data_IF_966007770587
#
_entry.id   IF_966007770587
#
_cell.length_a   1.000
_cell.length_b   1.000
_cell.length_c   1.000
_cell.angle_alpha   90.00
_cell.angle_beta   90.00
_cell.angle_gamma   90.00
#
_symmetry.space_group_name_H-M   'P 1'
#
loop_
_entity.id
_entity.type
_entity.pdbx_description
1 polymer ?
#
# COMPACT_ATOMS: atom_id res chain seq x y z
N UNK A 1 -21.13 14.86 6.27
CA UNK A 1 -21.12 13.51 7.61
C UNK A 1 -21.25 14.35 8.42
N UNK A 2 -21.72 15.79 8.17
CA UNK A 2 -22.60 16.40 9.70
C UNK A 2 -24.17 15.76 9.31
N UNK A 3 -24.94 15.91 9.07
CA UNK A 3 -26.30 15.37 8.50
C UNK A 3 -26.23 14.38 8.90
N UNK A 4 -25.27 13.41 8.65
CA UNK A 4 -25.33 11.94 9.09
C UNK A 4 -25.64 11.59 10.19
N UNK A 5 -24.29 12.21 10.97
CA UNK A 5 -24.30 12.51 12.69
C UNK A 5 -25.07 12.80 13.31
N UNK A 6 -25.73 13.82 12.65
CA UNK A 6 -27.06 14.24 13.75
C UNK A 6 -28.45 13.62 13.42
N UNK A 7 -28.66 12.90 11.89
CA UNK A 7 -30.02 12.01 11.68
C UNK A 7 -29.64 10.77 12.35
N UNK A 8 -30.97 9.94 12.87
CA UNK A 8 -31.08 9.20 13.71
C UNK A 8 -30.17 8.46 15.34
N UNK A 9 -30.67 9.35 16.02
CA UNK A 9 -29.51 9.89 17.10
C UNK A 9 -30.06 8.14 18.25
N UNK A 10 -30.46 7.45 17.96
CA UNK A 10 -30.95 6.50 18.70
C UNK A 10 -30.59 4.76 17.94
N UNK A 11 -30.23 4.84 16.55
CA UNK A 11 -29.69 4.07 15.80
C UNK A 11 -27.76 4.10 16.01
N UNK A 12 -26.90 2.49 16.07
CA UNK A 12 -25.69 2.27 15.70
C UNK A 12 -25.72 2.68 14.19
N UNK A 13 -24.91 3.41 13.97
CA UNK A 13 -23.79 3.95 12.20
C UNK A 13 -22.77 3.61 12.66
N UNK A 14 -22.68 3.18 11.00
CA UNK A 14 -21.19 3.20 10.34
C UNK A 14 -20.81 4.50 9.01
N UNK A 15 -19.86 5.07 9.08
CA UNK A 15 -19.66 6.11 8.16
C UNK A 15 -18.26 5.78 7.89
N UNK A 16 -18.14 6.03 6.69
CA UNK A 16 -16.95 5.51 6.07
C UNK A 16 -16.74 6.81 4.91
N UNK A 17 -15.84 7.66 4.84
CA UNK A 17 -15.51 9.11 4.04
C UNK A 17 -14.04 8.54 3.27
N UNK A 18 -13.81 9.04 2.58
CA UNK A 18 -12.93 8.52 1.30
C UNK A 18 -12.26 10.28 1.33
N UNK A 19 -11.92 10.94 1.93
CA UNK A 19 -11.37 12.47 1.02
C UNK A 19 -10.27 12.39 -0.36
N UNK A 20 -10.65 12.06 -1.28
CA UNK A 20 -9.83 11.89 -2.53
C UNK A 20 -8.76 12.97 -2.79
N UNK A 21 -8.94 14.07 -2.95
CA UNK A 21 -7.97 15.09 -3.16
C UNK A 21 -7.45 16.38 -2.62
N UNK A 22 -7.70 15.96 -1.20
CA UNK A 22 -6.60 16.38 -0.08
C UNK A 22 -5.39 16.81 0.22
N UNK A 23 -4.33 15.80 -0.46
CA UNK A 23 -3.49 15.00 -0.44
C UNK A 23 -2.42 14.44 -1.69
N UNK A 24 -3.60 14.08 -2.51
CA UNK A 24 -3.45 13.40 -3.61
C UNK A 24 -2.05 13.48 -4.39
N UNK A 25 -2.28 14.50 -5.20
CA UNK A 25 -1.36 15.46 -6.30
C UNK A 25 -0.24 16.59 -4.87
N UNK A 26 -0.41 16.79 -3.99
CA UNK A 26 0.78 17.98 -3.59
C UNK A 26 0.14 17.71 -1.79
N UNK A 27 1.45 17.69 -1.32
CA UNK A 27 1.62 17.21 0.28
C UNK A 27 0.75 18.58 0.78
N UNK A 28 1.44 20.10 0.15
CA UNK A 28 0.69 21.14 1.14
C UNK A 28 -0.66 21.40 1.00
N UNK A 29 -1.77 20.80 0.11
CA UNK A 29 -3.02 20.61 0.48
C UNK A 29 -3.09 20.24 1.77
N UNK A 30 -2.33 19.09 2.60
CA UNK A 30 -2.90 19.48 3.57
C UNK A 30 -3.24 19.85 4.85
N UNK A 31 -2.39 21.13 4.64
CA UNK A 31 -2.50 22.38 5.15
C UNK A 31 -3.78 22.99 5.38
N UNK A 32 -4.38 23.12 4.34
CA UNK A 32 -5.70 24.00 4.04
C UNK A 32 -6.82 22.93 4.48
N UNK A 33 -6.51 22.01 4.82
CA UNK A 33 -7.83 20.90 5.18
C UNK A 33 -7.79 20.79 6.65
N UNK A 34 -6.45 21.27 7.32
CA UNK A 34 -6.09 21.18 8.94
C UNK A 34 -7.50 21.51 9.60
N UNK A 35 -7.66 22.98 9.53
CA UNK A 35 -8.81 23.71 10.64
C UNK A 35 -10.08 23.38 10.12
N UNK A 36 -10.51 22.17 9.28
CA UNK A 36 -11.98 22.04 8.54
C UNK A 36 -12.11 20.64 9.33
N UNK A 37 -10.82 19.56 9.43
CA UNK A 37 -10.77 18.14 10.27
C UNK A 37 -10.55 18.79 11.26
N UNK A 38 -10.00 19.83 12.43
CA UNK A 38 -9.58 20.19 13.44
C UNK A 38 -11.34 20.39 13.81
N UNK A 39 -12.16 21.63 13.22
CA UNK A 39 -13.52 22.13 13.22
C UNK A 39 -14.46 21.05 13.42
N UNK A 40 -14.24 20.04 12.35
CA UNK A 40 -15.07 18.53 12.42
C UNK A 40 -15.14 17.80 13.37
N UNK A 41 -13.96 17.55 14.09
CA UNK A 41 -13.26 16.49 15.58
C UNK A 41 -14.48 17.33 16.81
N UNK A 42 -13.93 18.96 16.69
CA UNK A 42 -14.29 19.28 17.69
C UNK A 42 -16.05 19.78 17.80
N UNK A 43 -16.46 20.13 16.83
CA UNK A 43 -17.97 20.12 16.36
C UNK A 43 -18.94 18.48 16.83
N UNK A 44 -18.11 17.72 16.59
CA UNK A 44 -19.08 15.95 17.35
C UNK A 44 -18.19 15.79 18.04
N UNK A 45 -17.50 16.46 19.25
CA UNK A 45 -16.77 16.04 20.34
C UNK A 45 -17.67 14.53 21.19
N UNK A 46 -18.92 14.87 21.16
CA UNK A 46 -19.70 14.54 22.03
C UNK A 46 -20.04 12.75 21.58
N UNK A 47 -20.42 12.58 20.09
CA UNK A 47 -20.59 11.73 19.23
C UNK A 47 -19.58 10.89 19.28
N UNK A 48 -18.13 11.58 18.91
CA UNK A 48 -16.98 10.41 18.35
C UNK A 48 -16.21 10.47 20.11
N UNK A 49 -16.48 10.61 21.70
CA UNK A 49 -16.05 10.46 22.42
C UNK A 49 -17.42 9.43 22.87
N UNK A 50 -18.15 8.38 22.17
CA UNK A 50 -19.01 7.54 22.39
C UNK A 50 -18.83 6.79 21.31
N UNK A 51 -17.57 6.67 20.23
CA UNK A 51 -17.09 6.20 18.96
C UNK A 51 -16.08 5.36 19.08
N UNK A 52 -16.20 4.29 18.43
CA UNK A 52 -14.90 4.38 17.24
C UNK A 52 -14.22 5.30 16.13
N UNK A 53 -13.24 5.81 16.40
CA UNK A 53 -12.74 6.58 15.19
C UNK A 53 -11.40 6.01 14.68
N UNK A 54 -11.69 5.84 13.34
CA UNK A 54 -10.14 5.89 12.13
C UNK A 54 -9.95 6.81 11.58
N UNK A 55 -9.04 7.49 11.55
CA UNK A 55 -8.37 8.47 10.79
C UNK A 55 -7.06 7.89 9.85
N UNK A 56 -6.86 7.57 8.65
CA UNK A 56 -5.87 6.58 8.12
C UNK A 56 -5.87 7.03 6.30
N UNK A 57 -4.35 7.02 5.77
CA UNK A 57 -4.39 7.30 4.70
C UNK A 57 -4.14 5.54 4.01
N UNK A 58 -4.34 5.95 2.69
CA UNK A 58 -4.18 4.81 1.75
C UNK A 58 -3.01 4.04 1.35
N UNK A 59 -2.63 5.14 1.28
CA UNK A 59 -0.89 5.18 1.11
C UNK A 59 -0.31 6.93 1.11
N UNK A 60 1.12 6.71 1.24
CA UNK A 60 1.91 7.61 1.34
C UNK A 60 2.32 8.79 -0.07
N UNK A 61 2.49 9.69 -0.64
CA UNK A 61 2.86 10.15 -2.47
C UNK A 61 3.04 9.47 -3.55
N UNK A 62 2.19 8.83 -4.27
CA UNK A 62 2.71 8.32 -5.39
C UNK A 62 3.81 9.08 -6.10
N UNK A 63 3.29 9.98 -6.57
CA UNK A 63 4.38 10.84 -7.63
C UNK A 63 5.01 11.91 -7.04
N UNK A 64 6.04 12.79 -7.61
CA UNK A 64 6.59 14.26 -7.60
C UNK A 64 7.86 13.75 -7.08
N UNK A 65 8.31 15.09 -6.31
CA UNK A 65 9.77 14.73 -5.70
C UNK A 65 9.47 14.05 -4.41
N UNK A 66 9.11 14.48 -3.66
CA UNK A 66 9.05 13.94 -2.51
C UNK A 66 8.72 12.34 -2.46
N UNK A 67 7.88 11.88 -3.45
CA UNK A 67 8.12 10.24 -3.41
C UNK A 67 9.29 9.38 -4.05
N UNK A 68 10.22 10.84 -4.48
CA UNK A 68 12.02 10.23 -4.85
C UNK A 68 12.91 9.97 -3.94
N UNK A 69 11.91 10.89 -2.82
CA UNK A 69 12.96 10.59 -1.30
C UNK A 69 13.13 9.64 -0.56
N UNK A 70 14.44 9.21 -0.28
CA UNK A 70 13.93 8.16 0.98
C UNK A 70 13.07 8.22 1.35
N UNK A 71 12.02 9.02 2.25
CA UNK A 71 11.56 9.17 3.11
C UNK A 71 9.95 8.53 2.28
N UNK A 72 9.83 9.73 1.47
CA UNK A 72 8.65 9.38 0.19
C UNK A 72 8.37 7.89 -0.46
N UNK A 73 9.37 7.27 -0.70
CA UNK A 73 9.53 6.46 -1.10
C UNK A 73 8.91 5.40 0.27
N UNK A 74 9.28 5.44 1.27
CA UNK A 74 8.69 4.41 2.51
C UNK A 74 7.13 4.48 3.21
N UNK A 75 7.15 6.04 2.97
CA UNK A 75 5.91 6.56 3.43
C UNK A 75 4.55 6.03 2.47
N UNK A 76 4.57 5.91 1.20
CA UNK A 76 4.08 4.97 -0.19
C UNK A 76 3.41 3.64 0.39
N UNK A 77 4.11 2.75 0.94
CA UNK A 77 3.59 1.69 1.76
C UNK A 77 3.20 2.12 3.55
N UNK A 78 3.37 2.98 4.23
CA UNK A 78 3.14 3.10 5.20
C UNK A 78 2.45 3.99 6.08
N UNK A 79 1.40 4.44 5.69
CA UNK A 79 0.44 5.50 5.51
C UNK A 79 0.46 6.04 7.23
N UNK A 80 -0.48 6.74 7.50
CA UNK A 80 -0.61 7.32 8.75
C UNK A 80 -2.05 6.07 9.27
N UNK A 81 -2.36 5.66 10.78
CA UNK A 81 -3.52 5.36 11.34
C UNK A 81 -3.34 6.08 12.34
N UNK A 82 -4.68 6.65 12.73
CA UNK A 82 -5.09 6.98 14.18
C UNK A 82 -6.02 6.20 14.33
N UNK A 83 -5.89 5.71 15.79
CA UNK A 83 -7.18 5.02 16.37
C UNK A 83 -7.79 5.55 17.41
N UNK A 84 -8.99 6.23 17.42
CA UNK A 84 -9.50 6.71 19.04
C UNK A 84 -10.76 5.69 19.55
N UNK A 85 -10.93 5.46 20.79
CA UNK A 85 -11.90 4.18 21.13
C UNK A 85 -12.94 5.34 22.02
N UNK A 86 -13.94 4.64 22.07
CA UNK A 86 -14.91 5.63 23.14
C UNK A 86 -14.47 5.88 24.36
N UNK A 87 -14.72 7.06 25.16
CA UNK A 87 -14.35 7.29 26.49
C UNK A 87 -14.00 6.18 27.14
N UNK A 88 -15.40 5.19 27.69
CA UNK A 88 -15.47 4.46 28.41
C UNK A 88 -14.55 3.31 28.55
N UNK A 89 -13.80 2.91 27.36
CA UNK A 89 -12.94 1.73 27.09
C UNK A 89 -11.78 2.33 26.50
N UNK A 90 -11.08 3.77 26.83
CA UNK A 90 -10.21 4.29 26.88
C UNK A 90 -9.21 3.57 27.90
N UNK A 91 -9.21 3.49 29.52
CA UNK A 91 -8.40 2.76 29.96
C UNK A 91 -8.08 1.26 29.91
N UNK A 92 -9.19 1.10 29.44
CA UNK A 92 -8.81 -1.04 29.46
C UNK A 92 -7.66 -0.61 27.67
N UNK A 93 -7.71 -0.32 26.66
CA UNK A 93 -7.70 -0.82 25.45
C UNK A 93 -6.65 0.80 25.03
N UNK A 94 -6.19 1.89 25.34
CA UNK A 94 -5.47 2.82 24.89
C UNK A 94 -4.02 1.57 25.18
N UNK A 95 -3.91 1.17 26.51
CA UNK A 95 -2.92 0.85 26.63
C UNK A 95 -1.77 -0.43 25.38
N UNK A 96 -3.09 -1.35 25.46
CA UNK A 96 -2.84 -1.79 24.20
C UNK A 96 -2.48 -1.79 22.77
N UNK A 97 -3.18 -0.56 22.71
CA UNK A 97 -3.31 0.18 21.35
C UNK A 97 -1.79 1.07 21.07
N UNK A 98 -1.29 1.54 21.79
CA UNK A 98 0.07 2.40 22.36
C UNK A 98 1.44 0.95 22.02
N UNK A 99 1.19 -0.30 23.07
CA UNK A 99 1.91 -1.06 22.61
C UNK A 99 1.89 -1.47 21.20
N UNK A 100 1.08 -1.89 20.49
CA UNK A 100 0.35 -2.27 18.92
C UNK A 100 0.91 -1.04 18.31
N UNK A 101 0.84 -0.27 18.39
CA UNK A 101 1.32 1.42 17.24
C UNK A 101 3.10 1.01 17.30
N UNK A 102 3.90 0.50 18.18
CA UNK A 102 5.30 0.39 18.11
C UNK A 102 5.72 -1.23 17.49
N UNK A 103 4.99 -1.55 16.57
CA UNK A 103 4.75 -2.91 15.78
C UNK A 103 4.27 -2.68 14.60
N UNK A 104 5.25 -3.94 13.63
CA UNK A 104 4.37 -3.92 12.03
C UNK A 104 3.14 -3.96 12.08
N UNK A 105 2.42 -3.23 11.62
CA UNK A 105 0.54 -3.86 11.15
C UNK A 105 0.14 -3.62 9.79
N UNK A 106 -1.02 -4.18 9.50
CA UNK A 106 -1.52 -4.39 7.82
C UNK A 106 -2.96 -3.90 8.30
N UNK A 107 -3.55 -3.71 6.79
CA UNK A 107 -5.22 -3.22 6.69
C UNK A 107 -5.97 -4.58 7.09
N UNK A 108 -5.12 -5.74 7.53
CA UNK A 108 -5.86 -7.37 7.59
C UNK A 108 -6.09 -7.09 9.12
N UNK A 109 -5.21 -6.31 10.00
CA UNK A 109 -5.77 -6.22 11.29
C UNK A 109 -6.44 -5.17 11.84
N UNK A 110 -6.37 -3.97 10.86
CA UNK A 110 -7.78 -3.31 10.54
C UNK A 110 -9.02 -3.83 10.09
N UNK A 111 -9.16 -4.52 9.73
CA UNK A 111 -10.34 -5.62 8.82
C UNK A 111 -10.49 -6.27 10.29
N UNK A 112 -10.00 -7.21 10.81
CA UNK A 112 -9.60 -7.92 12.27
C UNK A 112 -10.03 -6.98 13.41
N UNK A 113 -10.23 -5.80 13.53
CA UNK A 113 -10.39 -4.91 14.41
C UNK A 113 -11.93 -4.72 14.16
N UNK A 114 -12.52 -4.61 12.88
CA UNK A 114 -14.02 -3.99 12.71
C UNK A 114 -14.57 -5.38 12.80
N UNK A 115 -14.06 -6.35 12.54
CA UNK A 115 -15.19 -7.99 12.83
C UNK A 115 -15.14 -7.65 14.71
N UNK A 116 -13.74 -7.64 15.22
CA UNK A 116 -14.13 -7.73 16.86
C UNK A 116 -15.31 -6.42 17.27
N UNK A 117 -15.09 -5.43 16.79
CA UNK A 117 -15.97 -4.33 17.48
C UNK A 117 -17.07 -5.00 17.08
N UNK A 118 -17.52 -5.71 15.94
CA UNK A 118 -18.67 -5.79 15.27
C UNK A 118 -19.33 -7.21 16.12
N UNK A 119 -18.39 -8.64 16.29
CA UNK A 119 -18.83 -9.45 17.55
C UNK A 119 -19.58 -8.88 18.85
N UNK A 120 -18.50 -7.99 19.07
CA UNK A 120 -19.19 -7.05 20.55
C UNK A 120 -18.32 -5.59 20.88
N UNK A 121 -19.25 -5.12 20.80
CA UNK A 121 -18.88 -3.35 20.82
C UNK A 121 -18.06 -3.02 22.28
N UNK A 122 -18.30 -3.72 23.26
CA UNK A 122 -17.36 -3.13 24.30
C UNK A 122 -16.18 -4.18 24.45
N UNK A 123 -16.05 -5.15 23.32
CA UNK A 123 -14.62 -5.87 23.15
C UNK A 123 -14.85 -6.55 24.56
N UNK A 124 -15.47 -7.18 25.45
CA UNK A 124 -15.69 -7.52 26.43
C UNK A 124 -14.81 -9.33 26.47
N UNK A 125 -15.57 -9.67 25.53
CA UNK A 125 -14.01 -10.98 25.03
C UNK A 125 -12.81 -10.91 25.79
N UNK A 126 -11.94 -11.68 25.87
CA UNK A 126 -10.57 -11.52 26.43
C UNK A 126 -9.60 -11.74 24.89
N UNK A 127 -10.18 -12.92 24.07
CA UNK A 127 -10.28 -12.99 22.51
C UNK A 127 -10.65 -12.34 21.86
N UNK A 128 -10.00 -11.49 20.76
CA UNK A 128 -10.49 -11.72 19.14
C UNK A 128 -10.93 -12.41 18.49
N UNK A 129 -11.27 -11.89 17.54
CA UNK A 129 -12.22 -12.79 16.31
C UNK A 129 -11.06 -13.93 15.56
N UNK A 130 -11.06 -14.93 15.50
CA UNK A 130 -10.21 -16.02 14.65
C UNK A 130 -10.64 -16.34 13.19
N UNK A 131 -9.96 -16.85 12.75
CA UNK A 131 -9.71 -17.06 11.14
C UNK A 131 -9.96 -16.15 9.79
N UNK A 132 -9.00 -15.37 10.72
CA UNK A 132 -9.04 -13.86 10.17
C UNK A 132 -7.43 -13.51 9.65
N UNK A 133 -7.15 -13.01 8.37
CA UNK A 133 -5.26 -12.95 8.16
C UNK A 133 -4.79 -12.17 9.02
N UNK A 134 -5.66 -11.17 9.67
CA UNK A 134 -4.79 -10.16 10.81
C UNK A 134 -5.64 -10.31 12.31
N UNK A 135 -5.08 -9.70 12.85
CA UNK A 135 -5.04 -9.50 14.27
C UNK A 135 -6.09 -8.27 14.95
N UNK A 136 -6.85 -8.10 15.80
CA UNK A 136 -7.22 -6.99 15.77
C UNK A 136 -6.63 -6.09 16.64
N UNK A 137 -6.51 -4.73 16.70
CA UNK A 137 -6.11 -4.07 17.41
C UNK A 137 -6.19 -3.49 18.86
N UNK A 138 -7.02 -4.13 19.31
CA UNK A 138 -7.64 -4.15 20.54
C UNK A 138 -7.15 -5.21 21.58
N UNK A 139 -6.48 -6.13 20.97
CA UNK A 139 -5.70 -7.22 21.46
C UNK A 139 -4.42 -7.27 21.74
N UNK A 140 -3.52 -7.95 22.61
CA UNK A 140 -2.17 -7.79 22.22
C UNK A 140 -1.67 -8.59 21.17
N UNK A 141 -0.73 -8.04 20.32
CA UNK A 141 -0.39 -8.74 18.87
C UNK A 141 0.40 -10.27 19.09
N UNK A 142 0.08 -11.46 18.73
CA UNK A 142 0.60 -12.94 18.86
C UNK A 142 2.17 -12.75 19.05
N UNK A 143 2.56 -13.31 19.61
CA UNK A 143 4.23 -13.47 20.48
C UNK A 143 4.58 -14.00 19.01
N UNK A 144 6.20 -12.99 19.10
CA UNK A 144 6.78 -13.38 17.59
C UNK A 144 7.22 -12.17 17.12
N UNK A 145 8.12 -12.18 16.38
CA UNK A 145 8.62 -11.20 15.13
C UNK A 145 7.24 -10.87 14.50
N UNK A 146 7.07 -9.54 14.23
CA UNK A 146 6.06 -9.54 12.84
C UNK A 146 6.53 -8.47 12.41
N UNK A 147 7.36 -9.09 10.88
CA UNK A 147 7.81 -9.07 9.72
C UNK A 147 7.22 -9.38 8.07
N UNK A 148 7.49 -8.65 7.24
CA UNK A 148 7.22 -9.24 5.49
C UNK A 148 7.59 -10.62 5.47
N UNK A 149 8.10 -11.52 6.43
CA UNK A 149 8.06 -13.17 6.33
C UNK A 149 7.04 -13.52 7.19
N UNK A 150 6.90 -13.07 8.51
CA UNK A 150 5.98 -13.75 9.14
C UNK A 150 4.59 -13.00 8.76
N UNK A 151 4.41 -12.00 8.76
CA UNK A 151 2.65 -11.42 7.88
C UNK A 151 2.52 -11.84 6.31
N UNK A 152 1.15 -11.42 6.11
CA UNK A 152 0.61 -11.57 4.43
C UNK A 152 1.15 -10.62 3.90
N UNK A 153 2.54 -10.04 3.98
CA UNK A 153 3.12 -8.86 3.07
C UNK A 153 3.89 -9.04 1.92
N UNK A 154 3.18 -8.68 0.51
CA UNK A 154 3.85 -9.15 -0.32
C UNK A 154 5.22 -7.98 -0.53
N UNK A 155 6.21 -8.71 -0.70
CA UNK A 155 7.58 -8.32 -0.69
C UNK A 155 8.12 -6.81 -1.44
N UNK A 156 6.94 -6.43 -2.29
CA UNK A 156 7.25 -4.56 -2.60
C UNK A 156 6.40 -3.64 -2.36
N UNK A 157 5.74 -4.29 -0.67
CA UNK A 157 5.00 -3.44 -0.21
C UNK A 157 5.71 -3.31 1.38
N UNK A 158 7.07 -3.96 1.55
CA UNK A 158 7.69 -4.62 2.65
C UNK A 158 8.37 -3.37 2.80
N UNK A 159 8.26 -2.76 4.38
CA UNK A 159 8.67 -2.22 4.53
C UNK A 159 9.93 -1.84 5.48
N UNK A 160 10.60 -2.92 4.95
CA UNK A 160 12.28 -3.81 5.65
C UNK A 160 12.89 -3.61 4.93
N UNK A 161 14.13 -2.72 5.61
CA UNK A 161 15.56 -1.85 4.97
C UNK A 161 16.55 -2.87 5.16
N UNK A 162 16.69 -3.39 3.26
CA UNK A 162 17.73 -4.57 2.99
C UNK A 162 18.64 -3.85 2.66
N UNK A 163 20.09 -4.19 2.88
CA UNK A 163 21.38 -3.97 2.69
C UNK A 163 21.53 -4.23 1.26
N UNK A 164 21.21 -3.13 0.28
CA UNK A 164 21.37 -3.36 -1.31
C UNK A 164 22.93 -3.18 -1.62
N UNK A 165 23.27 -3.51 -2.73
CA UNK A 165 24.15 -2.75 -3.72
C UNK A 165 23.75 -2.81 -5.52
N UNK A 166 24.38 -1.72 -5.77
CA UNK A 166 23.96 -0.96 -6.88
C UNK A 166 24.46 -1.31 -8.03
N UNK A 167 24.06 -2.02 -8.65
CA UNK A 167 24.55 -2.76 -10.23
C UNK A 167 24.76 -1.34 -11.38
N UNK A 168 26.33 -0.94 -11.73
CA UNK A 168 26.20 -0.16 -12.47
C UNK A 168 26.83 -0.05 -14.03
N UNK A 169 27.56 -1.19 -14.20
CA UNK A 169 27.44 -1.31 -15.50
C UNK A 169 28.17 -3.05 -15.80
N UNK A 170 26.87 -3.32 -16.34
CA UNK A 170 26.67 -4.98 -16.03
C UNK A 170 25.70 -5.21 -17.16
N UNK A 171 26.30 -6.16 -18.37
CA UNK A 171 25.45 -6.04 -19.76
C UNK A 171 24.33 -6.74 -19.47
N UNK A 172 24.18 -7.36 -18.01
CA UNK A 172 22.92 -8.10 -17.53
C UNK A 172 22.24 -7.29 -17.32
N UNK A 173 22.11 -5.96 -17.06
CA UNK A 173 21.07 -5.25 -16.76
C UNK A 173 19.79 -5.25 -18.32
N UNK A 174 20.95 -4.77 -19.36
CA UNK A 174 19.99 -4.60 -20.42
C UNK A 174 19.04 -6.26 -20.90
N UNK A 175 19.83 -7.21 -20.51
CA UNK A 175 19.21 -8.50 -20.43
C UNK A 175 17.41 -8.63 -19.51
N UNK A 176 18.13 -8.40 -17.98
CA UNK A 176 17.29 -8.38 -17.45
C UNK A 176 15.97 -7.37 -17.13
N UNK A 177 16.09 -6.13 -18.18
CA UNK A 177 15.12 -4.82 -18.64
C UNK A 177 14.03 -5.39 -19.97
N UNK A 178 14.77 -6.55 -20.78
CA UNK A 178 14.10 -7.06 -21.92
C UNK A 178 13.13 -8.29 -21.37
N UNK A 179 14.05 -8.94 -20.32
CA UNK A 179 13.11 -9.81 -19.85
C UNK A 179 12.26 -9.52 -19.11
N UNK A 180 12.34 -8.78 -18.28
CA UNK A 180 11.19 -8.13 -17.40
C UNK A 180 10.18 -7.64 -18.24
N UNK A 181 10.54 -6.56 -19.23
CA UNK A 181 9.47 -6.20 -20.22
C UNK A 181 8.25 -7.07 -20.82
N UNK A 182 8.76 -8.70 -21.50
CA UNK A 182 8.30 -9.73 -21.97
C UNK A 182 7.48 -10.29 -20.41
N UNK A 183 7.80 -10.36 -19.18
CA UNK A 183 7.26 -10.96 -18.01
C UNK A 183 5.33 -9.45 -18.24
N UNK A 184 6.32 -7.85 -17.94
CA UNK A 184 5.19 -7.39 -17.67
C UNK A 184 3.97 -7.54 -19.33
N UNK A 185 4.56 -8.23 -20.57
CA UNK A 185 3.75 -8.58 -21.27
C UNK A 185 3.19 -9.73 -21.18
N UNK A 186 3.28 -10.60 -20.56
CA UNK A 186 2.37 -11.67 -20.18
C UNK A 186 1.69 -11.09 -19.25
N UNK A 187 2.02 -10.46 -18.41
CA UNK A 187 0.52 -10.21 -17.42
C UNK A 187 -0.50 -9.16 -18.02
N UNK A 188 0.13 -8.70 -19.26
CA UNK A 188 -0.93 -8.19 -20.30
C UNK A 188 -2.20 -9.33 -20.57
N UNK A 189 -1.55 -10.19 -20.98
CA UNK A 189 -2.61 -11.20 -21.79
C UNK A 189 -2.98 -12.22 -20.68
N UNK A 190 -2.57 -12.47 -19.83
CA UNK A 190 -3.05 -12.91 -17.91
C UNK A 190 -4.60 -12.30 -18.14
N UNK A 191 -4.55 -10.92 -18.06
CA UNK A 191 -5.26 -9.97 -17.95
C UNK A 191 -6.46 -9.56 -18.81
N UNK A 192 -6.20 -10.17 -19.95
CA UNK A 192 -6.80 -9.88 -21.56
C UNK A 192 -6.84 -8.83 -21.97
N UNK A 193 -6.24 -8.08 -21.48
CA UNK A 193 -6.20 -6.27 -21.90
C UNK A 193 -5.52 -6.00 -23.35
N UNK A 194 -4.58 -7.47 -23.90
CA UNK A 194 -3.73 -7.00 -25.24
C UNK A 194 -4.81 -6.33 -26.11
N UNK A 195 -5.50 -6.46 -26.34
CA UNK A 195 -6.44 -5.49 -27.54
C UNK A 195 -7.06 -4.34 -26.99
N UNK A 196 -6.98 -3.53 -25.84
CA UNK A 196 -7.19 -2.03 -25.85
C UNK A 196 -5.81 -1.55 -25.45
N UNK A 197 -4.78 -2.46 -24.93
CA UNK A 197 -3.38 -1.76 -24.34
C UNK A 197 -2.53 -2.19 -25.22
N UNK A 198 -1.16 -1.37 -25.40
CA UNK A 198 -0.15 -1.16 -26.16
C UNK A 198 0.99 -2.13 -25.90
N UNK A 199 1.47 -3.17 -26.06
CA UNK A 199 2.52 -3.75 -26.06
C UNK A 199 3.90 -3.32 -25.41
N UNK A 200 4.51 -3.23 -24.02
CA UNK A 200 5.49 -2.38 -24.04
C UNK A 200 6.60 -2.83 -24.83
N UNK A 201 7.97 -2.23 -25.22
CA UNK A 201 9.00 -2.38 -25.61
C UNK A 201 9.86 -1.55 -24.56
N UNK A 202 10.68 -2.21 -24.46
CA UNK A 202 11.79 -1.90 -23.30
C UNK A 202 12.91 -0.54 -24.29
N UNK A 203 12.76 0.09 -23.13
CA UNK A 203 13.53 1.50 -23.64
C UNK A 203 15.36 1.12 -22.67
N UNK A 204 15.57 1.32 -21.24
CA UNK A 204 16.33 1.52 -20.62
C UNK A 204 15.98 1.03 -19.09
N UNK A 205 17.42 0.70 -18.36
CA UNK A 205 17.30 0.53 -16.94
C UNK A 205 17.80 1.52 -16.24
N UNK A 206 17.37 2.57 -15.25
CA UNK A 206 17.24 3.26 -14.20
C UNK A 206 17.79 2.77 -13.26
N UNK A 207 17.46 1.62 -12.58
CA UNK A 207 18.26 1.53 -11.09
C UNK A 207 18.25 -0.05 -11.47
N UNK A 208 19.40 -0.51 -10.98
CA UNK A 208 19.09 -2.25 -10.70
C UNK A 208 20.10 -2.19 -9.39
N UNK A 209 19.36 -2.86 -8.21
CA UNK A 209 20.38 -3.33 -6.65
C UNK A 209 19.87 -4.47 -6.51
N UNK A 210 21.41 -5.09 -6.52
CA UNK A 210 21.22 -6.35 -5.65
C UNK A 210 20.59 -6.19 -4.17
N UNK A 211 19.56 -7.12 -3.84
CA UNK A 211 19.40 -7.24 -2.50
C UNK A 211 20.34 -8.26 -1.94
N UNK A 212 20.90 -7.74 -0.57
CA UNK A 212 22.12 -8.64 -0.14
C UNK A 212 21.39 -9.66 1.22
N UNK A 213 22.31 -11.44 0.83
CA UNK A 213 21.94 -12.05 1.77
C UNK A 213 20.50 -12.77 1.47
N UNK A 214 20.20 -12.81 -0.24
CA UNK A 214 19.46 -13.42 -0.90
C UNK A 214 19.91 -13.93 -2.34
N UNK A 215 18.99 -14.96 -2.83
CA UNK A 215 19.55 -15.80 -3.62
C UNK A 215 18.93 -15.03 -5.20
N UNK A 216 20.32 -14.07 -5.63
CA UNK A 216 19.61 -13.33 -7.03
C UNK A 216 18.39 -12.38 -6.80
N UNK A 217 17.92 -12.19 -5.86
CA UNK A 217 16.90 -10.77 -5.80
C UNK A 217 17.49 -9.66 -6.14
N UNK A 218 16.71 -8.77 -6.81
CA UNK A 218 17.21 -7.87 -7.28
C UNK A 218 15.46 -6.74 -7.46
N UNK A 219 15.98 -5.26 -6.87
CA UNK A 219 14.78 -4.39 -7.08
C UNK A 219 15.22 -3.97 -8.43
N UNK A 220 14.70 -3.60 -9.38
CA UNK A 220 14.88 -3.26 -10.44
C UNK A 220 13.97 -1.92 -10.77
N UNK A 221 14.53 -0.64 -11.50
CA UNK A 221 13.38 0.49 -12.03
C UNK A 221 13.95 0.74 -13.74
N UNK A 222 12.93 0.00 -14.57
CA UNK A 222 13.08 0.21 -16.00
C UNK A 222 12.13 1.37 -16.25
N UNK A 223 12.38 1.72 -17.48
CA UNK A 223 11.80 2.36 -18.54
C UNK A 223 11.81 1.75 -19.83
N UNK A 224 10.24 1.86 -20.22
CA UNK A 224 9.80 1.58 -21.35
C UNK A 224 9.68 2.88 -22.44
N UNK A 225 9.60 2.33 -24.16
CA UNK A 225 9.36 3.58 -24.79
C UNK A 225 7.74 3.81 -25.01
N UNK A 226 7.06 2.58 -24.55
CA UNK A 226 5.45 2.77 -24.72
C UNK A 226 4.64 3.68 -23.72
N UNK A 227 4.71 4.59 -23.92
CA UNK A 227 3.97 6.03 -23.14
C UNK A 227 5.25 6.53 -21.99
N UNK A 228 6.29 6.53 -22.83
CA UNK A 228 7.53 6.72 -21.49
C UNK A 228 7.10 6.33 -20.00
N UNK A 229 6.21 4.79 -20.10
CA UNK A 229 6.04 4.17 -18.50
C UNK A 229 7.62 3.64 -17.86
N UNK A 230 7.80 4.17 -16.42
CA UNK A 230 8.28 3.29 -15.78
C UNK A 230 8.25 2.65 -14.12
N UNK A 231 8.22 1.53 -14.75
CA UNK A 231 7.96 0.35 -13.32
C UNK A 231 9.12 0.17 -12.69
N UNK A 232 8.93 -0.17 -11.91
CA UNK A 232 9.44 -1.18 -10.45
C UNK A 232 8.95 -2.31 -10.43
N UNK A 233 9.97 -3.19 -10.49
CA UNK A 233 9.80 -4.76 -9.60
C UNK A 233 10.52 -5.38 -8.77
N UNK A 234 10.14 -6.63 -8.36
CA UNK A 234 11.29 -7.22 -7.43
C UNK A 234 11.70 -8.54 -8.40
N UNK A 235 12.45 -8.75 -8.74
CA UNK A 235 12.68 -9.96 -9.17
C UNK A 235 14.32 -10.56 -9.02
N UNK A 236 13.97 -12.37 -9.46
CA UNK A 236 15.10 -12.65 -9.26
C UNK A 236 16.08 -13.18 -10.47
N UNK A 237 17.33 -12.82 -10.47
CA UNK A 237 18.45 -13.52 -11.32
C UNK A 237 18.88 -14.26 -10.77
N UNK A 238 18.99 -15.63 -11.92
CA UNK A 238 20.08 -16.67 -12.08
C UNK A 238 20.23 -16.93 -13.21
N UNK A 239 21.53 -17.82 -13.51
CA UNK A 239 21.94 -18.48 -14.70
C UNK A 239 21.61 -19.87 -14.11
N UNK A 240 21.25 -20.42 -15.52
CA UNK A 240 20.55 -21.77 -15.62
C UNK A 240 20.97 -22.70 -16.67
N UNK A 241 22.00 -23.35 -16.84
CA UNK A 241 22.57 -23.77 -17.99
C UNK A 241 23.26 -22.66 -19.05
N UNK A 242 24.05 -21.74 -18.58
CA UNK A 242 24.83 -20.46 -19.35
C UNK A 242 23.62 -19.47 -19.80
N UNK A 243 22.42 -19.30 -19.53
CA UNK A 243 21.22 -18.69 -19.71
C UNK A 243 20.54 -18.05 -18.48
N UNK A 244 20.78 -16.74 -19.05
CA UNK A 244 20.22 -16.12 -18.07
C UNK A 244 18.72 -16.10 -17.42
N UNK A 245 17.92 -16.63 -16.35
CA UNK A 245 16.37 -16.54 -15.75
C UNK A 245 15.96 -15.48 -14.92
N UNK A 246 15.35 -15.04 -15.62
CA UNK A 246 14.47 -13.54 -15.01
C UNK A 246 13.07 -14.46 -14.66
N UNK A 247 12.66 -14.13 -13.17
CA UNK A 247 11.55 -14.64 -12.91
C UNK A 247 10.84 -13.27 -12.18
N UNK A 248 9.85 -13.30 -11.86
CA UNK A 248 9.05 -11.92 -10.90
C UNK A 248 8.91 -12.60 -9.50
N UNK A 249 9.59 -11.98 -8.33
CA UNK A 249 9.30 -12.36 -6.66
C UNK A 249 8.26 -11.88 -6.26
N UNK A 250 7.75 -10.49 -6.87
CA UNK A 250 6.54 -10.24 -6.44
C UNK A 250 5.09 -10.43 -7.79
N UNK A 251 3.99 -10.70 -7.37
CA UNK A 251 3.30 -10.76 -8.67
C UNK A 251 2.82 -10.02 -9.51
N UNK A 252 3.05 -8.59 -9.50
CA UNK A 252 3.15 -7.42 -10.07
C UNK A 252 4.16 -6.12 -10.37
N UNK A 253 4.14 -5.49 -11.84
CA UNK A 253 4.86 -4.00 -11.50
C UNK A 253 4.42 -2.93 -10.90
N UNK A 254 5.07 -2.63 -10.36
CA UNK A 254 4.82 -0.82 -9.43
C UNK A 254 4.99 -0.16 -10.85
N UNK A 255 3.80 0.91 -11.02
CA UNK A 255 3.95 1.84 -12.35
C UNK A 255 4.59 2.97 -10.60
N UNK A 256 5.63 3.45 -11.25
CA UNK A 256 6.21 4.65 -11.13
C UNK A 256 6.33 6.19 -11.07
N UNK A 257 5.88 6.21 -12.48
CA UNK A 257 4.86 7.55 -13.11
C UNK A 257 3.55 7.57 -13.24
N UNK A 258 3.01 8.94 -13.34
CA UNK A 258 1.48 9.01 -13.68
C UNK A 258 1.59 8.40 -15.57
N UNK A 259 0.54 7.76 -15.13
CA UNK A 259 -0.23 7.51 -16.90
C UNK A 259 -1.56 8.01 -16.94
N UNK A 260 -1.65 9.04 -16.26
CA UNK A 260 -2.83 10.40 -16.57
C UNK A 260 -3.96 9.78 -17.81
N UNK A 261 -3.84 10.56 -18.58
CA UNK A 261 -4.87 9.82 -19.93
C UNK A 261 -4.54 8.60 -20.53
N UNK A 262 -3.30 8.22 -20.69
CA UNK A 262 -2.57 6.67 -21.49
C UNK A 262 -3.62 5.59 -21.23
N UNK A 263 -4.30 5.81 -19.88
CA UNK A 263 -4.77 4.30 -19.80
C UNK A 263 -6.48 4.42 -19.52
N UNK A 264 -6.88 5.50 -20.48
CA UNK A 264 -8.23 5.70 -20.31
C UNK A 264 -9.43 4.04 -20.36
N UNK A 265 -8.85 3.67 -21.52
CA UNK A 265 -9.57 2.38 -21.92
C UNK A 265 -9.86 1.53 -20.92
N UNK A 266 -8.98 1.79 -19.94
CA UNK A 266 -8.96 0.92 -18.24
C UNK A 266 -9.84 1.52 -16.66
N UNK A 267 -10.88 2.53 -17.59
CA UNK A 267 -11.68 3.21 -16.65
C UNK A 267 -12.46 1.90 -15.77
N UNK A 268 -12.94 1.30 -16.72
CA UNK A 268 -14.07 0.45 -16.06
C UNK A 268 -13.31 -0.90 -14.91
N UNK A 269 -11.89 -1.09 -15.46
CA UNK A 269 -10.95 -1.71 -14.53
C UNK A 269 -10.02 -0.62 -14.08
N UNK A 270 -10.14 -0.22 -13.35
CA UNK A 270 -9.74 0.95 -13.11
C UNK A 270 -8.17 0.23 -12.02
N UNK A 271 -7.77 -0.79 -11.68
CA UNK A 271 -7.07 -1.59 -10.91
C UNK A 271 -5.56 -2.35 -11.74
N UNK A 272 -5.50 -1.92 -13.40
CA UNK A 272 -5.38 -1.94 -14.32
C UNK A 272 -4.59 -0.95 -14.81
N UNK A 273 -5.18 0.13 -14.82
CA UNK A 273 -4.57 1.41 -15.58
C UNK A 273 -3.48 1.48 -15.20
N UNK A 274 -2.59 1.49 -13.84
CA UNK A 274 -1.04 1.45 -13.95
C UNK A 274 -0.20 0.42 -15.01
N UNK A 275 -0.74 -0.82 -15.47
CA UNK A 275 0.01 -1.52 -16.53
C UNK A 275 -0.50 -1.31 -17.71
N UNK A 276 -1.27 -0.64 -18.11
CA UNK A 276 -1.94 -0.30 -19.57
C UNK A 276 -1.21 1.31 -20.37
N UNK A 277 -1.02 1.34 -21.25
CA UNK A 277 -1.21 2.41 -21.97
C UNK A 277 -1.90 1.97 -23.25
N UNK A 278 -3.22 2.70 -23.46
CA UNK A 278 -4.40 2.64 -24.55
C UNK A 278 -3.54 2.72 -26.12
N UNK A 279 -4.40 1.78 -26.81
CA UNK A 279 -3.90 1.87 -28.13
C UNK A 279 -4.25 3.25 -28.82
#
# INVERSE_FOLDING_TARGET
LDAFMEKYPRLPKIAMTWATEVAHNHVNRLFHFDDQIFAFFKKHREELDRSYVFLLGDHGMRWGSVRNTWIGNREINNPALFVSVPSHLRSQFVPVLKENSGQLLTSFDIHASFVDILNDPNLGAVRGPTGLRGNSLFRPMPPGERSCRSLPIPVQYCLCEWNRTMIVEDPIREEVGKMSTILLNGRLKEEEIEKECKKFEYENMKKMEKIEGTDGIHSIVFRTKTCGAVFKAIVRVQSINDKLNVSLVSDDFTRTNSYGKTAECMNERAELRPICCCK
#
